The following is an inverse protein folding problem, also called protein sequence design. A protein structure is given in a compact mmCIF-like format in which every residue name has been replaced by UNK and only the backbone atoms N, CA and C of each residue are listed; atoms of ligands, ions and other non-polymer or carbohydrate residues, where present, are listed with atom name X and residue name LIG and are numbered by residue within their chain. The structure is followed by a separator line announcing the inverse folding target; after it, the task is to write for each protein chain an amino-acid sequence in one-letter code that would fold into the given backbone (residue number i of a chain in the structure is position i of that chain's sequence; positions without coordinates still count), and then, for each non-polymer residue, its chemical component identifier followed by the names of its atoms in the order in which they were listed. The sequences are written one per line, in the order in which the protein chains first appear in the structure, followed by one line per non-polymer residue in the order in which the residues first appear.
data_IF_554316309643
#
_entry.id   IF_554316309643
#
_cell.length_a   1.000
_cell.length_b   1.000
_cell.length_c   1.000
_cell.angle_alpha   90.00
_cell.angle_beta   90.00
_cell.angle_gamma   90.00
#
_symmetry.space_group_name_H-M   'P 1'
#
loop_
_entity.id
_entity.type
_entity.pdbx_description
1 polymer ?
#
# COMPACT_ATOMS: atom_id res chain seq x y z
N UNK A 1 -10.70 -25.57 -20.47
CA UNK A 1 -11.91 -25.06 -20.36
C UNK A 1 -11.71 -24.66 -18.55
N UNK A 2 -11.76 -26.00 -17.80
CA UNK A 2 -11.99 -25.71 -16.32
C UNK A 2 -10.45 -25.13 -15.76
N UNK A 3 -9.57 -25.55 -16.62
CA UNK A 3 -7.85 -24.97 -15.65
C UNK A 3 -7.85 -23.27 -15.63
N UNK A 4 -8.85 -22.69 -17.22
CA UNK A 4 -8.49 -21.18 -16.94
C UNK A 4 -9.11 -20.68 -16.23
N UNK A 5 -10.32 -21.25 -15.74
CA UNK A 5 -11.14 -20.53 -14.35
C UNK A 5 -10.58 -20.37 -13.50
N UNK A 6 -9.68 -21.84 -13.08
CA UNK A 6 -9.31 -22.03 -12.22
C UNK A 6 -7.72 -20.82 -11.51
N UNK A 7 -7.45 -20.26 -12.83
CA UNK A 7 -6.48 -19.17 -12.95
C UNK A 7 -6.79 -18.27 -12.79
N UNK A 8 -7.81 -17.85 -13.65
CA UNK A 8 -8.31 -16.69 -13.35
C UNK A 8 -8.14 -15.92 -11.99
N UNK A 9 -7.53 -14.63 -12.28
CA UNK A 9 -7.79 -13.89 -11.08
C UNK A 9 -8.78 -13.11 -10.15
N UNK A 10 -9.89 -13.23 -10.66
CA UNK A 10 -10.99 -13.11 -9.74
C UNK A 10 -11.12 -14.32 -8.98
N UNK A 11 -10.63 -15.66 -9.56
CA UNK A 11 -10.74 -16.87 -8.76
C UNK A 11 -9.79 -16.77 -7.75
N UNK A 12 -8.46 -16.65 -8.24
CA UNK A 12 -7.66 -16.82 -7.10
C UNK A 12 -7.33 -15.67 -5.96
N UNK A 13 -7.65 -14.26 -6.31
CA UNK A 13 -8.71 -13.31 -5.36
C UNK A 13 -9.35 -14.05 -4.04
N UNK A 14 -9.82 -14.38 -4.46
CA UNK A 14 -11.11 -15.42 -3.66
C UNK A 14 -10.49 -16.68 -2.65
N UNK A 15 -10.06 -17.26 -3.50
CA UNK A 15 -9.40 -18.63 -2.79
C UNK A 15 -8.13 -17.88 -1.57
N UNK A 16 -7.31 -17.15 -2.45
CA UNK A 16 -6.40 -16.19 -1.23
C UNK A 16 -7.50 -15.36 -0.19
N UNK A 17 -8.27 -15.06 -0.11
CA UNK A 17 -9.28 -14.36 0.86
C UNK A 17 -9.79 -15.13 1.88
N UNK A 18 -10.40 -16.72 1.00
CA UNK A 18 -10.99 -17.48 1.96
C UNK A 18 -9.69 -18.17 2.74
N UNK A 19 -8.48 -18.43 2.10
CA UNK A 19 -7.29 -18.77 2.74
C UNK A 19 -6.87 -17.86 4.24
N UNK A 20 -6.65 -16.94 3.58
CA UNK A 20 -6.17 -15.56 4.82
C UNK A 20 -7.11 -15.97 5.63
N UNK A 21 -8.69 -15.99 5.83
CA UNK A 21 -9.84 -16.17 7.23
C UNK A 21 -9.55 -17.36 7.64
N UNK A 22 -9.12 -18.44 7.12
CA UNK A 22 -9.28 -19.68 7.38
C UNK A 22 -7.91 -19.43 8.52
N UNK A 23 -7.08 -19.22 8.40
CA UNK A 23 -5.69 -19.46 8.94
C UNK A 23 -6.10 -18.04 9.86
N UNK A 24 -7.06 -16.86 9.91
CA UNK A 24 -7.33 -16.11 10.71
C UNK A 24 -8.22 -16.59 12.15
N UNK A 25 -8.87 -17.36 11.49
CA UNK A 25 -10.16 -18.29 12.58
C UNK A 25 -9.33 -19.46 13.51
N UNK A 26 -8.32 -20.05 12.31
CA UNK A 26 -7.77 -21.39 13.18
C UNK A 26 -6.74 -20.49 14.03
N UNK A 27 -5.86 -19.22 13.80
CA UNK A 27 -5.00 -18.86 14.66
C UNK A 27 -5.66 -17.77 15.84
N UNK A 28 -7.23 -17.92 15.78
CA UNK A 28 -8.12 -17.44 17.03
C UNK A 28 -8.68 -18.16 17.82
N UNK A 29 -8.98 -19.70 17.12
CA UNK A 29 -9.32 -20.80 17.75
C UNK A 29 -8.02 -21.72 18.78
N UNK A 30 -7.00 -21.49 18.42
CA UNK A 30 -5.88 -22.15 18.86
C UNK A 30 -5.26 -21.29 19.51
N UNK A 31 -5.06 -19.97 19.87
CA UNK A 31 -4.55 -19.08 20.62
C UNK A 31 -4.88 -19.48 22.42
N UNK A 32 -3.75 -19.46 23.02
CA UNK A 32 -3.92 -19.27 24.58
C UNK A 32 -4.84 -18.36 24.96
N UNK A 33 -5.86 -18.23 25.11
CA UNK A 33 -6.68 -17.21 26.48
C UNK A 33 -6.25 -17.20 27.46
N UNK A 34 -5.62 -16.29 27.70
CA UNK A 34 -5.45 -16.23 28.58
C UNK A 34 -6.34 -14.75 29.27
N UNK A 35 -6.09 -14.82 30.61
CA UNK A 35 -7.56 -13.89 31.45
C UNK A 35 -7.15 -12.12 31.13
N UNK A 36 -8.56 -11.68 30.75
CA UNK A 36 -8.39 -10.07 30.11
C UNK A 36 -8.40 -9.29 31.05
N UNK A 37 -7.32 -9.15 31.65
CA UNK A 37 -6.68 -7.94 32.96
C UNK A 37 -6.93 -6.34 32.14
N UNK A 38 -7.19 -5.67 33.05
CA UNK A 38 -7.47 -4.33 32.22
C UNK A 38 -5.49 -3.83 32.02
N UNK A 39 -4.49 -4.05 32.76
CA UNK A 39 -3.27 -3.73 32.16
C UNK A 39 -2.62 -4.67 30.70
N UNK A 40 -3.69 -6.33 30.41
CA UNK A 40 -3.39 -6.58 29.72
C UNK A 40 -3.76 -5.97 28.13
N UNK A 41 -5.12 -5.45 27.97
CA UNK A 41 -5.76 -4.47 27.72
C UNK A 41 -5.02 -3.46 27.25
N UNK A 42 -4.27 -2.48 27.94
CA UNK A 42 -3.71 -1.29 28.03
C UNK A 42 -2.70 -1.32 26.92
N UNK A 43 -2.51 -0.32 26.09
CA UNK A 43 -1.50 -0.26 24.93
C UNK A 43 -0.23 -0.30 25.41
N UNK A 44 0.62 -0.73 24.81
CA UNK A 44 2.01 -0.75 25.05
C UNK A 44 2.68 0.39 25.21
N UNK A 45 3.11 0.84 26.63
CA UNK A 45 4.62 2.25 26.67
C UNK A 45 4.70 1.85 27.68
N UNK A 46 5.78 0.54 26.91
CA UNK A 46 7.01 0.82 27.57
C UNK A 46 7.43 0.19 29.20
N UNK A 47 6.15 -0.14 29.70
CA UNK A 47 5.41 -0.13 31.74
C UNK A 47 5.15 1.06 31.58
N UNK A 48 4.65 2.19 31.31
CA UNK A 48 4.68 3.76 31.98
C UNK A 48 3.37 3.31 31.97
N UNK A 49 2.62 4.51 32.97
CA UNK A 49 1.04 4.74 32.64
C UNK A 49 0.88 6.09 31.61
N UNK A 50 1.14 5.65 30.38
CA UNK A 50 0.89 6.85 29.73
C UNK A 50 -0.63 6.94 29.23
N UNK A 51 -1.30 8.13 29.12
CA UNK A 51 -2.84 8.41 28.78
C UNK A 51 -3.01 7.47 27.19
N UNK A 52 -4.15 6.99 27.12
CA UNK A 52 -3.89 6.38 25.54
C UNK A 52 -4.52 7.80 24.19
N UNK A 53 -3.20 8.21 24.36
CA UNK A 53 -3.51 9.76 22.95
C UNK A 53 -3.22 9.54 21.98
N UNK A 54 -4.08 9.94 21.10
CA UNK A 54 -4.06 10.13 19.72
C UNK A 54 -2.86 10.85 19.37
N UNK A 55 -1.87 10.90 19.29
CA UNK A 55 -0.70 11.52 18.74
C UNK A 55 -1.22 11.98 17.08
N UNK A 56 -1.05 13.78 17.64
CA UNK A 56 -1.03 13.90 15.48
C UNK A 56 0.33 14.26 15.00
N UNK A 57 0.55 13.37 14.87
CA UNK A 57 2.27 13.14 13.62
C UNK A 57 2.16 13.86 12.53
N UNK A 58 2.46 14.81 12.56
CA UNK A 58 3.52 15.19 11.03
C UNK A 58 3.08 14.62 10.19
N UNK A 59 2.40 13.86 9.36
CA UNK A 59 2.36 13.38 8.39
C UNK A 59 2.61 14.18 7.03
N UNK A 60 2.80 15.48 7.20
CA UNK A 60 2.64 16.06 5.64
C UNK A 60 4.02 15.64 4.57
N UNK A 61 5.55 15.30 5.26
CA UNK A 61 5.56 14.65 4.29
C UNK A 61 5.48 12.91 3.66
N UNK A 62 5.30 12.59 4.19
CA UNK A 62 4.30 11.55 3.64
C UNK A 62 3.33 11.62 2.96
N UNK A 63 2.31 12.18 3.22
CA UNK A 63 1.54 12.87 2.16
C UNK A 63 2.51 13.04 0.65
N UNK A 64 3.56 14.15 0.61
CA UNK A 64 3.95 14.59 -0.51
C UNK A 64 4.06 13.40 -1.26
N UNK A 65 4.87 12.73 -0.40
CA UNK A 65 5.32 11.39 -0.81
C UNK A 65 4.83 10.75 -1.42
N UNK A 66 3.19 10.22 -1.13
CA UNK A 66 2.25 9.63 -1.22
C UNK A 66 1.76 10.06 -1.77
N UNK A 67 1.51 11.45 -2.77
CA UNK A 67 0.75 12.10 -3.59
C UNK A 67 1.70 11.91 -5.14
N UNK A 68 2.78 12.26 -5.30
CA UNK A 68 4.04 12.09 -5.88
C UNK A 68 3.99 10.89 -6.79
N UNK A 69 4.17 9.62 -5.21
CA UNK A 69 3.76 7.97 -6.09
C UNK A 69 2.78 7.77 -6.78
N UNK A 70 1.78 8.63 -6.45
CA UNK A 70 -0.05 7.91 -6.93
C UNK A 70 0.14 8.45 -8.75
N UNK A 71 0.66 9.74 -8.77
CA UNK A 71 1.04 10.22 -10.47
C UNK A 71 1.80 9.52 -10.76
N UNK A 72 3.27 8.88 -10.62
CA UNK A 72 3.85 8.32 -11.04
C UNK A 72 3.64 7.18 -11.00
N UNK A 73 2.60 6.42 -9.99
CA UNK A 73 1.72 5.07 -10.66
C UNK A 73 0.55 5.00 -11.78
N UNK A 74 -0.16 6.07 -11.47
CA UNK A 74 -0.89 6.29 -12.49
C UNK A 74 -0.04 6.65 -13.88
N UNK A 75 0.63 7.72 -13.90
CA UNK A 75 1.76 7.41 -15.61
C UNK A 75 2.71 6.32 -16.26
N UNK A 76 3.05 5.55 -14.95
CA UNK A 76 3.56 4.48 -15.74
C UNK A 76 2.45 3.36 -16.24
N UNK A 77 1.43 3.31 -15.67
CA UNK A 77 0.00 2.47 -16.40
C UNK A 77 0.06 3.62 -18.06
N UNK A 78 -0.25 4.76 -17.90
CA UNK A 78 -0.31 5.55 -19.43
C UNK A 78 0.78 5.22 -20.20
N UNK A 79 1.96 4.99 -19.43
CA UNK A 79 2.84 4.99 -20.27
C UNK A 79 2.87 3.53 -21.35
N UNK A 80 2.77 2.57 -20.17
CA UNK A 80 2.82 1.09 -20.49
C UNK A 80 1.85 0.62 -21.71
N UNK A 81 0.55 0.97 -21.84
CA UNK A 81 -0.30 1.31 -22.73
C UNK A 81 0.07 1.89 -24.15
N UNK A 82 1.08 3.10 -23.87
CA UNK A 82 1.42 3.53 -25.26
C UNK A 82 1.69 2.61 -26.03
N UNK A 83 2.69 1.35 -25.95
CA UNK A 83 3.73 0.42 -26.15
C UNK A 83 2.62 -0.49 -27.14
N UNK A 84 1.08 -0.20 -26.96
CA UNK A 84 0.06 -0.83 -27.67
C UNK A 84 0.72 -0.34 -28.91
N UNK A 85 0.42 0.86 -29.16
CA UNK A 85 0.37 1.36 -30.19
C UNK A 85 1.87 2.32 -30.58
N UNK A 86 3.07 0.99 -30.89
CA UNK A 86 4.38 1.79 -31.11
C UNK A 86 3.96 2.51 -32.01
N UNK A 87 5.04 3.83 -31.73
CA UNK A 87 4.94 5.44 -32.43
C UNK A 87 5.61 6.69 -31.39
N UNK A 88 4.92 7.44 -31.74
CA UNK A 88 5.56 8.63 -31.11
C UNK A 88 5.05 8.57 -29.72
N UNK A 89 3.81 7.98 -29.13
CA UNK A 89 3.74 8.04 -27.86
C UNK A 89 4.76 7.84 -27.11
N UNK A 90 4.64 6.53 -26.82
CA UNK A 90 6.13 6.31 -26.00
C UNK A 90 6.78 7.00 -25.64
N UNK A 91 7.36 7.53 -26.65
CA UNK A 91 8.78 8.54 -26.75
C UNK A 91 8.23 9.79 -25.96
N UNK A 92 7.00 10.53 -26.53
CA UNK A 92 6.53 11.57 -25.45
C UNK A 92 6.22 11.65 -24.14
N UNK A 93 5.67 10.44 -23.72
CA UNK A 93 5.34 9.79 -22.48
C UNK A 93 6.66 10.24 -21.53
N UNK A 94 7.67 9.55 -22.13
CA UNK A 94 9.37 9.27 -21.82
C UNK A 94 9.55 10.45 -21.42
N UNK A 95 9.52 11.60 -22.71
CA UNK A 95 9.96 13.43 -22.43
C UNK A 95 9.64 13.94 -20.85
N UNK A 96 7.94 13.45 -21.28
CA UNK A 96 7.32 14.13 -20.06
C UNK A 96 7.78 13.70 -18.47
N UNK A 97 7.91 11.91 -18.09
CA UNK A 97 8.53 11.40 -17.18
C UNK A 97 9.82 12.56 -16.79
N UNK A 98 10.55 12.14 -17.40
CA UNK A 98 12.01 12.86 -17.60
C UNK A 98 11.92 14.32 -16.94
N UNK A 99 11.22 14.98 -17.71
CA UNK A 99 10.83 16.63 -17.54
C UNK A 99 10.34 16.56 -15.76
N UNK A 100 8.87 15.82 -15.41
CA UNK A 100 8.43 15.15 -13.72
C UNK A 100 9.61 15.30 -12.81
N UNK A 101 10.60 14.39 -13.44
CA UNK A 101 11.56 13.99 -12.36
C UNK A 101 12.37 15.29 -11.97
N UNK A 102 12.85 15.75 -13.57
CA UNK A 102 13.63 16.83 -13.26
C UNK A 102 13.45 18.23 -12.57
N UNK A 103 11.75 18.33 -12.81
CA UNK A 103 11.23 19.44 -12.21
C UNK A 103 11.05 19.05 -10.55
N UNK A 104 11.64 17.95 -10.28
CA UNK A 104 11.40 17.39 -8.89
C UNK A 104 12.45 17.53 -7.91
N UNK A 105 13.62 17.15 -8.39
CA UNK A 105 14.76 17.34 -8.07
C UNK A 105 15.15 18.52 -7.36
N UNK A 106 14.99 19.87 -7.75
CA UNK A 106 15.24 20.94 -6.90
C UNK A 106 14.05 21.61 -6.49
N UNK A 107 13.07 20.78 -6.11
CA UNK A 107 12.22 21.12 -4.78
C UNK A 107 13.00 20.79 -3.49
N UNK A 108 13.07 22.02 -3.18
CA UNK A 108 14.30 21.63 -1.70
C UNK A 108 13.08 21.47 -0.51
N UNK A 109 13.40 20.46 -0.45
CA UNK A 109 12.67 19.29 1.00
C UNK A 109 12.68 19.50 2.39
N UNK A 110 13.39 21.14 2.80
CA UNK A 110 14.05 21.80 3.60
C UNK A 110 12.77 22.73 4.23
N UNK A 111 11.62 22.14 5.11
CA UNK A 111 11.21 23.32 6.37
C UNK A 111 10.68 22.04 7.41
#
# INVERSE_FOLDING_TARGET
MGLEILISPPFIFFIVVIVSIIIFLIGGATAAKGVKTSGKLAPYACGEDFPPERFRIDVRRLFIYGLYFLIFDAFALIFALSFASPGMFPIIFAVVALVAILVMIPVKWYG
#
